data_IF_698641826961
#
_entry.id   IF_698641826961
#
_cell.length_a   1.000
_cell.length_b   1.000
_cell.length_c   1.000
_cell.angle_alpha   90.00
_cell.angle_beta   90.00
_cell.angle_gamma   90.00
#
_symmetry.space_group_name_H-M   'P 1'
#
loop_
_entity.id
_entity.type
_entity.pdbx_description
1 polymer ?
#
# COMPACT_ATOMS: atom_id res chain seq x y z
N UNK A 1 -23.37 -45.09 0.97
CA UNK A 1 -21.69 -45.02 0.98
C UNK A 1 -20.71 -44.70 -0.23
N UNK A 2 -21.04 -46.07 -1.16
CA UNK A 2 -20.14 -45.96 -2.53
C UNK A 2 -20.83 -45.29 -3.05
N UNK A 3 -22.01 -45.60 -3.95
CA UNK A 3 -22.67 -44.73 -4.73
C UNK A 3 -22.65 -42.99 -4.16
N UNK A 4 -22.63 -42.76 -3.32
CA UNK A 4 -22.40 -40.96 -2.88
C UNK A 4 -20.97 -41.11 -2.67
N UNK A 5 -20.01 -42.07 -2.24
CA UNK A 5 -18.55 -41.34 -2.88
C UNK A 5 -18.01 -41.28 -4.22
N UNK A 6 -19.11 -42.36 -5.00
CA UNK A 6 -18.62 -42.08 -6.38
C UNK A 6 -19.19 -40.83 -7.04
N UNK A 7 -20.47 -40.37 -6.67
CA UNK A 7 -20.90 -39.25 -7.36
C UNK A 7 -20.29 -38.20 -6.82
N UNK A 8 -19.86 -37.61 -5.57
CA UNK A 8 -18.92 -36.50 -5.54
C UNK A 8 -17.64 -36.51 -6.00
N UNK A 9 -16.62 -37.99 -6.41
CA UNK A 9 -15.49 -38.29 -7.05
C UNK A 9 -15.67 -36.98 -8.30
N UNK A 10 -17.00 -37.50 -9.21
CA UNK A 10 -17.74 -37.60 -10.42
C UNK A 10 -17.55 -35.65 -10.41
N UNK A 11 -18.36 -35.12 -9.52
CA UNK A 11 -18.24 -33.75 -9.24
C UNK A 11 -16.89 -33.02 -9.35
N UNK A 12 -15.56 -33.90 -8.38
CA UNK A 12 -14.77 -33.07 -8.31
C UNK A 12 -14.02 -33.49 -9.87
N UNK A 13 -14.07 -34.58 -10.56
CA UNK A 13 -12.94 -34.57 -11.71
C UNK A 13 -14.26 -33.79 -12.65
N UNK A 14 -15.11 -33.39 -12.77
CA UNK A 14 -15.65 -32.42 -13.65
C UNK A 14 -15.54 -30.94 -13.07
N UNK A 15 -15.06 -30.56 -11.92
CA UNK A 15 -14.82 -29.41 -11.86
C UNK A 15 -13.52 -29.04 -12.01
N UNK A 16 -12.57 -30.43 -11.82
CA UNK A 16 -11.17 -29.84 -12.30
C UNK A 16 -11.37 -30.28 -13.40
N UNK A 17 -11.79 -31.08 -14.47
CA UNK A 17 -12.06 -30.87 -15.91
C UNK A 17 -12.02 -29.27 -16.27
N UNK A 18 -13.44 -28.34 -15.66
CA UNK A 18 -13.71 -27.55 -16.10
C UNK A 18 -12.63 -26.46 -15.60
N UNK A 19 -12.10 -26.10 -14.64
CA UNK A 19 -10.93 -25.50 -14.81
C UNK A 19 -9.88 -25.65 -15.63
N UNK A 20 -9.40 -27.07 -15.90
CA UNK A 20 -8.73 -27.11 -16.99
C UNK A 20 -8.67 -26.60 -17.94
N UNK A 21 -10.06 -26.64 -18.18
CA UNK A 21 -10.71 -25.89 -19.59
C UNK A 21 -10.45 -24.50 -20.13
N UNK A 22 -11.19 -23.73 -18.96
CA UNK A 22 -10.71 -22.14 -19.09
C UNK A 22 -9.36 -21.91 -18.78
N UNK A 23 -8.86 -20.76 -19.50
CA UNK A 23 -7.57 -20.23 -19.82
C UNK A 23 -7.52 -19.53 -18.54
N UNK A 24 -5.85 -20.17 -17.76
CA UNK A 24 -5.85 -19.23 -16.97
C UNK A 24 -5.71 -17.17 -17.17
N UNK A 25 -6.29 -16.31 -16.01
CA UNK A 25 -5.87 -15.01 -16.45
C UNK A 25 -4.64 -14.84 -15.92
N UNK A 26 -3.32 -15.44 -15.42
CA UNK A 26 -2.25 -15.43 -14.91
C UNK A 26 -1.56 -16.26 -15.77
N UNK A 27 -0.04 -16.09 -16.14
CA UNK A 27 0.95 -16.73 -16.28
C UNK A 27 2.05 -17.02 -15.21
N UNK A 28 1.63 -17.92 -13.95
CA UNK A 28 1.86 -17.79 -12.99
C UNK A 28 3.98 -18.60 -12.74
N UNK A 29 4.56 -17.29 -12.18
CA UNK A 29 5.57 -17.76 -12.12
C UNK A 29 6.04 -18.40 -10.34
N UNK A 30 6.62 -19.85 -10.39
CA UNK A 30 7.58 -19.92 -9.00
C UNK A 30 7.88 -18.76 -8.04
N UNK A 31 7.66 -18.93 -6.94
CA UNK A 31 8.43 -18.03 -6.02
C UNK A 31 8.52 -18.61 -4.83
N UNK A 32 9.92 -18.58 -4.03
CA UNK A 32 9.70 -19.27 -2.89
C UNK A 32 10.39 -18.14 -1.26
N UNK A 33 9.27 -17.97 -0.85
CA UNK A 33 9.19 -16.78 -0.02
C UNK A 33 10.28 -17.10 0.94
N UNK A 34 11.24 -16.16 1.63
CA UNK A 34 12.15 -16.64 2.77
C UNK A 34 11.23 -17.00 4.08
N UNK A 35 11.77 -17.23 4.91
CA UNK A 35 10.78 -17.15 6.27
C UNK A 35 10.73 -16.00 6.65
N UNK A 36 9.65 -15.41 7.25
CA UNK A 36 9.18 -14.73 8.13
C UNK A 36 10.13 -14.08 9.09
N UNK A 37 10.45 -12.46 9.30
CA UNK A 37 10.82 -12.57 10.79
C UNK A 37 10.07 -12.63 11.60
N UNK A 38 10.83 -13.19 13.06
CA UNK A 38 10.17 -13.42 13.99
C UNK A 38 9.30 -12.53 14.81
N UNK A 39 8.23 -12.04 15.25
CA UNK A 39 7.60 -11.16 15.88
C UNK A 39 8.20 -11.43 17.69
N UNK A 40 9.29 -10.70 17.32
CA UNK A 40 10.11 -10.60 18.80
C UNK A 40 11.18 -9.15 18.58
N UNK A 41 11.26 -8.94 20.13
CA UNK A 41 12.07 -7.92 20.15
C UNK A 41 11.22 -6.59 19.76
N UNK A 42 12.04 -5.74 19.04
CA UNK A 42 11.13 -4.46 18.61
C UNK A 42 9.97 -5.02 17.71
N UNK A 43 9.86 -6.00 17.07
CA UNK A 43 8.07 -6.27 16.69
C UNK A 43 7.76 -6.87 17.52
N UNK A 44 7.86 -7.46 18.79
CA UNK A 44 7.05 -7.95 19.59
C UNK A 44 5.34 -7.83 19.55
N UNK A 45 4.98 -8.35 19.76
CA UNK A 45 3.25 -8.28 19.82
C UNK A 45 2.75 -7.57 21.13
N UNK A 46 2.06 -6.40 20.82
CA UNK A 46 1.26 -5.19 21.99
C UNK A 46 0.47 -5.36 20.93
N UNK A 47 -0.30 -4.64 22.35
CA UNK A 47 -1.89 -3.81 22.13
C UNK A 47 -1.97 -2.46 22.23
N UNK A 48 -1.17 -1.58 21.56
CA UNK A 48 -0.41 -0.12 21.38
C UNK A 48 -1.88 0.55 20.50
N UNK A 49 -2.23 -0.18 19.84
CA UNK A 49 -3.33 0.39 18.77
C UNK A 49 -4.54 0.18 19.46
N UNK A 50 -5.10 -0.56 20.63
CA UNK A 50 -6.67 -0.76 21.54
C UNK A 50 -6.80 0.49 21.43
N UNK A 51 -6.00 2.01 21.93
CA UNK A 51 -7.19 2.75 21.96
C UNK A 51 -6.57 3.84 21.22
N UNK A 52 -7.01 3.71 19.89
CA UNK A 52 -6.87 4.34 18.93
C UNK A 52 -8.00 5.27 18.92
N UNK A 53 -8.12 7.05 18.69
CA UNK A 53 -8.97 7.51 18.11
C UNK A 53 -9.51 7.57 16.97
N UNK A 54 -11.08 7.22 16.68
CA UNK A 54 -10.91 7.35 15.35
C UNK A 54 -11.91 8.72 15.03
N UNK A 55 -11.37 9.58 14.11
CA UNK A 55 -11.86 10.90 13.73
C UNK A 55 -12.86 10.59 12.40
N UNK A 56 -13.77 11.29 12.08
CA UNK A 56 -14.94 11.10 11.27
C UNK A 56 -15.36 10.01 11.04
N UNK A 57 -15.84 9.07 12.01
CA UNK A 57 -16.09 7.50 11.93
C UNK A 57 -17.50 7.86 11.40
N UNK A 58 -17.07 6.65 10.24
CA UNK A 58 -19.08 6.75 9.41
C UNK A 58 -18.82 7.69 7.97
N UNK A 59 -18.15 8.88 8.03
CA UNK A 59 -18.07 9.74 7.43
C UNK A 59 -16.47 9.64 6.19
N UNK A 60 -15.98 9.09 6.57
CA UNK A 60 -14.35 8.56 6.07
C UNK A 60 -14.71 7.21 5.97
N UNK A 61 -15.16 6.39 5.06
CA UNK A 61 -15.46 5.10 4.97
C UNK A 61 -13.94 4.55 3.74
N UNK A 62 -13.16 3.71 4.20
CA UNK A 62 -11.88 3.57 3.31
C UNK A 62 -10.89 4.43 3.04
N UNK A 63 -10.78 5.07 4.15
CA UNK A 63 -9.23 6.18 3.68
C UNK A 63 -8.24 5.61 3.47
N UNK A 64 -7.79 5.50 2.13
CA UNK A 64 -6.29 4.41 2.58
C UNK A 64 -5.06 5.02 2.38
N UNK A 65 -4.90 6.13 2.26
CA UNK A 65 -4.05 7.32 2.31
C UNK A 65 -4.66 8.38 3.17
N UNK A 66 -3.65 9.18 3.85
CA UNK A 66 -4.26 10.23 5.43
C UNK A 66 -3.22 11.22 4.86
N UNK A 67 -3.38 12.51 4.61
CA UNK A 67 -2.19 13.93 4.91
C UNK A 67 -2.50 14.76 6.01
N UNK A 68 -1.82 15.50 6.17
CA UNK A 68 -2.42 16.47 7.42
C UNK A 68 -1.43 17.54 7.30
N UNK A 69 -2.05 18.74 6.87
CA UNK A 69 -1.72 20.02 7.05
C UNK A 69 -0.85 20.78 8.08
N UNK A 70 -0.45 21.75 8.04
CA UNK A 70 0.01 22.23 8.72
C UNK A 70 -0.71 23.34 10.28
N UNK A 71 -1.88 23.34 9.06
CA UNK A 71 -3.47 23.74 10.24
C UNK A 71 -4.15 22.58 11.44
N UNK A 72 -3.27 21.72 10.94
CA UNK A 72 -4.11 20.52 11.90
C UNK A 72 -4.76 19.88 11.09
N UNK A 73 -5.82 20.16 9.84
CA UNK A 73 -7.04 20.00 9.31
C UNK A 73 -6.01 18.41 8.41
N UNK A 74 -7.36 17.44 8.55
CA UNK A 74 -6.35 15.64 8.02
C UNK A 74 -7.42 15.69 6.95
N UNK A 75 -6.98 15.22 5.91
CA UNK A 75 -7.23 14.41 4.56
C UNK A 75 -6.94 13.52 4.33
N UNK A 76 -8.22 12.54 3.01
CA UNK A 76 -8.03 11.75 3.16
C UNK A 76 -9.35 11.44 2.06
N UNK A 77 -8.99 10.02 1.19
CA UNK A 77 -9.69 9.91 0.06
C UNK A 77 -10.79 8.39 0.43
N UNK A 78 -12.24 8.81 0.14
CA UNK A 78 -13.14 7.72 0.59
C UNK A 78 -12.90 6.31 -0.85
N UNK A 79 -13.86 5.45 -0.12
CA UNK A 79 -13.57 4.75 -1.05
C UNK A 79 -14.54 4.48 -2.39
N UNK A 80 -15.46 5.80 -2.36
CA UNK A 80 -16.28 5.69 -3.43
C UNK A 80 -15.76 7.09 -4.20
N UNK A 81 -13.99 7.52 -4.31
CA UNK A 81 -13.61 8.29 -4.82
C UNK A 81 -14.14 10.02 -4.59
N UNK A 82 -14.04 10.40 -3.38
CA UNK A 82 -13.95 11.64 -3.01
C UNK A 82 -12.71 12.47 -2.36
N UNK A 83 -12.44 13.39 -1.79
CA UNK A 83 -11.56 13.71 -1.34
C UNK A 83 -12.29 14.31 -0.42
N UNK A 84 -12.14 14.17 1.12
CA UNK A 84 -12.99 14.78 2.29
C UNK A 84 -11.66 15.31 3.05
N UNK A 85 -11.84 16.91 3.81
CA UNK A 85 -11.24 17.03 4.73
C UNK A 85 -12.15 17.12 5.99
N UNK A 86 -11.07 16.90 7.21
CA UNK A 86 -11.22 16.65 8.16
C UNK A 86 -11.06 17.84 9.21
N UNK A 87 -11.98 19.00 10.15
CA UNK A 87 -11.16 20.12 10.50
C UNK A 87 -10.48 19.36 12.53
N UNK A 88 -10.22 20.22 12.84
CA UNK A 88 -9.87 19.75 14.04
C UNK A 88 -10.63 19.39 15.27
N UNK A 89 -12.23 20.36 14.86
CA UNK A 89 -13.21 19.69 15.67
C UNK A 89 -14.37 18.64 14.96
N UNK A 90 -13.74 17.89 14.00
CA UNK A 90 -14.24 16.86 13.31
C UNK A 90 -15.32 17.01 12.90
N UNK A 91 -15.91 18.33 11.84
CA UNK A 91 -16.11 18.45 10.68
C UNK A 91 -15.90 18.25 9.32
N UNK A 92 -16.39 17.43 9.07
CA UNK A 92 -16.27 16.92 7.45
C UNK A 92 -16.72 17.67 6.14
N UNK A 93 -15.90 18.09 5.18
CA UNK A 93 -16.19 18.46 3.97
C UNK A 93 -15.81 17.81 2.83
N UNK A 94 -16.26 17.72 1.76
CA UNK A 94 -16.00 16.91 0.45
C UNK A 94 -15.39 18.15 -0.52
N UNK A 95 -13.85 18.26 -0.69
CA UNK A 95 -13.22 18.90 -2.03
C UNK A 95 -13.82 19.00 -3.27
N UNK A 96 -13.25 17.27 -3.27
CA UNK A 96 -13.42 17.17 -5.51
C UNK A 96 -13.80 15.41 -5.06
N UNK A 97 -14.37 15.22 -6.77
CA UNK A 97 -14.54 13.67 -6.18
C UNK A 97 -13.96 13.37 -7.75
N UNK A 98 -12.51 12.28 -7.66
CA UNK A 98 -12.06 11.98 -8.72
C UNK A 98 -12.69 11.34 -9.76
N UNK A 99 -13.78 10.46 -9.40
CA UNK A 99 -14.69 9.43 -10.52
C UNK A 99 -13.77 8.27 -10.55
N UNK A 100 -12.92 8.07 -9.30
CA UNK A 100 -11.82 6.72 -9.82
C UNK A 100 -11.85 6.48 -7.83
N UNK A 101 -10.43 6.04 -7.59
CA UNK A 101 -9.96 5.51 -6.39
C UNK A 101 -9.15 6.12 -6.01
N UNK A 102 -9.00 7.31 -5.58
CA UNK A 102 -7.85 7.83 -5.00
C UNK A 102 -7.26 7.21 -3.92
N UNK A 103 -5.92 6.91 -3.55
CA UNK A 103 -4.91 6.20 -3.14
C UNK A 103 -4.15 6.82 -2.24
N UNK A 104 -3.25 7.40 -2.74
CA UNK A 104 -1.84 8.04 -1.69
C UNK A 104 -2.50 9.55 -2.43
N UNK A 105 -2.08 10.66 -1.40
CA UNK A 105 -1.98 11.76 -1.37
C UNK A 105 -0.82 12.56 -1.00
N UNK A 106 -0.23 13.55 -1.26
CA UNK A 106 0.83 14.91 -0.79
C UNK A 106 0.53 15.93 -1.04
N UNK A 107 1.11 16.84 -0.12
CA UNK A 107 0.43 18.47 -0.72
C UNK A 107 2.03 18.83 -1.10
N UNK A 108 1.91 19.45 -2.45
CA UNK A 108 3.33 19.96 -2.91
C UNK A 108 3.37 21.02 -2.25
N UNK A 109 4.57 22.16 -2.70
CA UNK A 109 4.72 22.99 -2.18
C UNK A 109 3.65 24.68 -2.35
N UNK A 110 3.34 24.26 -3.39
CA UNK A 110 2.16 25.65 -4.16
C UNK A 110 0.80 25.31 -3.02
N UNK A 111 0.78 23.98 -2.30
CA UNK A 111 -0.47 24.17 -1.39
C UNK A 111 -1.35 23.40 -2.52
N UNK A 112 -1.04 22.82 -3.46
CA UNK A 112 -1.95 21.51 -4.33
C UNK A 112 -2.03 20.03 -3.57
N UNK A 113 -2.90 19.52 -3.53
CA UNK A 113 -2.70 17.89 -3.26
C UNK A 113 -3.10 17.48 -4.68
N UNK A 114 -1.49 16.92 -4.46
CA UNK A 114 -1.44 15.68 -5.32
C UNK A 114 -2.26 13.99 -4.83
N UNK A 115 -2.54 13.63 -5.98
CA UNK A 115 -3.12 12.30 -5.65
C UNK A 115 -2.91 11.47 -6.38
N UNK A 116 -2.41 9.98 -6.09
CA UNK A 116 -2.57 8.74 -6.99
C UNK A 116 -3.54 8.24 -7.36
N UNK A 117 -4.37 8.22 -8.45
CA UNK A 117 -5.76 8.08 -8.48
C UNK A 117 -5.56 6.35 -9.10
N UNK A 118 -6.07 4.84 -8.81
CA UNK A 118 -5.96 4.30 -9.14
C UNK A 118 -6.25 4.15 -11.02
N UNK A 119 -7.22 4.44 -11.02
CA UNK A 119 -8.13 4.48 -12.01
C UNK A 119 -7.90 5.95 -13.33
N UNK A 120 -7.66 6.87 -12.04
CA UNK A 120 -7.44 8.18 -13.21
C UNK A 120 -5.62 8.92 -13.44
N UNK A 121 -4.77 7.90 -12.59
CA UNK A 121 -3.52 8.31 -13.19
C UNK A 121 -3.00 9.39 -11.87
N UNK A 122 -2.09 10.14 -12.32
CA UNK A 122 -1.65 11.04 -11.32
C UNK A 122 -2.38 12.59 -11.70
N UNK A 123 -2.72 13.30 -10.12
CA UNK A 123 -4.07 14.01 -10.58
C UNK A 123 -3.19 15.23 -9.59
N UNK A 124 -3.82 16.20 -9.71
CA UNK A 124 -4.08 17.51 -9.20
C UNK A 124 -5.23 18.12 -8.32
N UNK A 125 -5.26 18.57 -6.98
CA UNK A 125 -6.28 19.40 -6.49
C UNK A 125 -5.77 20.66 -6.21
N UNK A 126 -5.89 21.72 -6.98
CA UNK A 126 -5.32 23.05 -6.46
C UNK A 126 -6.41 23.83 -5.16
N UNK A 127 -5.88 24.77 -4.54
CA UNK A 127 -6.69 25.37 -3.56
C UNK A 127 -8.23 25.82 -3.54
N UNK A 128 -8.53 26.34 -5.24
CA UNK A 128 -9.74 26.73 -5.89
C UNK A 128 -10.34 25.71 -5.54
N UNK A 129 -10.38 24.28 -5.66
CA UNK A 129 -11.31 23.21 -5.80
C UNK A 129 -11.24 22.47 -7.25
N UNK A 130 -9.89 23.12 -8.12
CA UNK A 130 -9.96 23.08 -9.72
C UNK A 130 -9.27 21.53 -9.68
N UNK A 131 -9.45 20.48 -9.82
CA UNK A 131 -8.80 18.96 -10.44
C UNK A 131 -8.67 18.73 -11.36
N UNK A 132 -7.47 18.30 -11.90
CA UNK A 132 -6.71 18.17 -12.86
C UNK A 132 -6.18 16.89 -12.85
N UNK A 133 -5.44 16.11 -14.18
CA UNK A 133 -4.92 15.33 -14.49
C UNK A 133 -3.83 15.52 -14.73
N UNK A 134 -2.73 15.67 -14.51
CA UNK A 134 -1.02 15.80 -14.53
C UNK A 134 -0.85 14.46 -15.38
N UNK A 135 -0.82 13.04 -15.37
CA UNK A 135 -0.62 12.39 -15.78
C UNK A 135 -1.41 11.01 -16.15
N UNK A 136 -1.27 10.12 -17.10
CA UNK A 136 -2.44 8.93 -17.44
C UNK A 136 -1.24 8.26 -18.31
N UNK A 137 0.24 8.23 -18.63
CA UNK A 137 1.01 7.78 -19.33
C UNK A 137 2.27 8.13 -19.24
N UNK A 138 3.08 7.36 -18.91
CA UNK A 138 4.52 7.40 -18.87
C UNK A 138 5.80 6.21 -19.56
N UNK A 139 6.58 6.85 -20.47
CA UNK A 139 7.24 6.14 -21.92
C UNK A 139 6.73 5.11 -22.17
N UNK A 140 5.66 5.87 -22.93
CA UNK A 140 4.80 4.79 -23.84
C UNK A 140 3.59 3.99 -22.94
N UNK A 141 3.66 3.86 -21.78
CA UNK A 141 3.03 2.46 -21.28
C UNK A 141 1.86 3.58 -20.05
N UNK A 142 0.64 3.22 -20.12
CA UNK A 142 -0.52 3.54 -19.75
C UNK A 142 -0.27 3.47 -18.29
N UNK A 143 -0.70 4.72 -17.35
CA UNK A 143 -0.73 4.37 -15.69
C UNK A 143 -1.95 3.25 -15.73
N UNK A 144 -1.39 2.10 -15.22
CA UNK A 144 -3.17 0.85 -14.67
C UNK A 144 -3.27 0.95 -13.29
N UNK A 145 -2.06 1.41 -12.63
CA UNK A 145 -2.86 1.31 -10.67
C UNK A 145 -1.68 2.23 -10.49
N UNK A 146 -2.08 3.61 -10.23
CA UNK A 146 -1.10 4.91 -9.81
C UNK A 146 -1.68 4.73 -8.12
N UNK A 147 -0.20 4.33 -7.19
CA UNK A 147 -0.59 3.77 -6.08
C UNK A 147 -0.23 4.98 -5.19
N UNK A 148 1.17 5.23 -4.35
CA UNK A 148 1.34 5.91 -3.54
C UNK A 148 2.22 7.32 -4.10
N UNK A 149 2.79 8.14 -3.34
CA UNK A 149 3.48 9.49 -3.87
C UNK A 149 4.32 9.78 -2.71
N UNK A 150 5.11 10.60 -3.13
CA UNK A 150 6.19 11.54 -2.67
C UNK A 150 6.70 12.58 -3.29
N UNK A 151 6.97 14.19 -2.38
CA UNK A 151 7.60 14.81 -3.10
C UNK A 151 8.65 15.19 -2.46
N UNK A 152 9.87 15.63 -3.61
CA UNK A 152 11.27 15.80 -3.25
C UNK A 152 11.17 17.43 -3.15
N UNK A 153 11.87 17.92 -2.43
CA UNK A 153 12.37 19.32 -1.99
C UNK A 153 12.42 20.03 -3.04
N UNK A 154 12.74 19.90 -4.22
CA UNK A 154 12.46 20.33 -5.63
C UNK A 154 11.89 19.94 -6.48
N UNK A 155 10.82 19.29 -5.88
CA UNK A 155 9.20 19.51 -6.36
C UNK A 155 9.20 18.57 -7.30
N UNK A 156 10.62 17.66 -7.21
CA UNK A 156 10.19 16.25 -8.49
C UNK A 156 9.21 15.23 -7.56
N UNK A 157 8.08 14.52 -8.17
CA UNK A 157 7.13 13.28 -7.66
C UNK A 157 7.35 12.53 -8.15
N UNK A 158 7.76 11.82 -6.71
CA UNK A 158 8.36 10.00 -7.35
C UNK A 158 6.90 9.49 -6.51
N UNK A 159 6.39 8.53 -7.66
CA UNK A 159 5.24 8.09 -7.32
C UNK A 159 5.14 6.25 -7.96
N UNK A 160 4.12 5.38 -7.33
CA UNK A 160 4.42 4.17 -8.14
C UNK A 160 3.26 3.96 -9.27
N UNK A 161 3.52 3.25 -10.14
CA UNK A 161 2.58 2.55 -10.54
C UNK A 161 2.65 0.84 -10.11
N UNK A 162 1.58 0.62 -9.50
CA UNK A 162 1.56 -0.90 -8.97
C UNK A 162 1.75 -1.94 -9.53
N UNK A 163 1.11 -2.01 -10.76
CA UNK A 163 1.18 -2.64 -11.95
C UNK A 163 0.77 -2.31 -13.21
N UNK A 164 1.58 -2.57 -13.85
CA UNK A 164 1.85 -2.07 -15.41
C UNK A 164 0.32 -2.72 -15.91
N UNK A 165 -0.07 -3.85 -15.38
CA UNK A 165 -0.91 -5.15 -16.04
C UNK A 165 -2.59 -5.27 -15.31
N UNK A 166 -2.33 -5.40 -14.37
CA UNK A 166 -3.62 -5.78 -13.19
C UNK A 166 -3.59 -4.33 -12.47
N UNK A 167 -5.12 -3.80 -12.97
CA UNK A 167 -5.59 -2.89 -11.95
C UNK A 167 -6.36 -2.87 -10.89
N UNK A 168 -6.73 -1.87 -9.96
CA UNK A 168 -7.28 -2.26 -8.40
C UNK A 168 -8.34 -3.54 -8.44
N UNK A 169 -9.40 -4.07 -8.98
CA UNK A 169 -9.69 -4.83 -9.21
C UNK A 169 -9.45 -6.43 -9.06
N UNK A 170 -7.93 -6.21 -10.09
CA UNK A 170 -7.51 -7.65 -10.14
C UNK A 170 -5.74 -7.55 -8.99
N UNK A 171 -5.98 -6.70 -8.41
CA UNK A 171 -4.61 -6.50 -7.68
C UNK A 171 -4.37 -8.20 -6.75
N UNK A 172 -5.11 -9.22 -6.58
CA UNK A 172 -4.82 -10.47 -5.87
C UNK A 172 -4.06 -11.69 -7.51
N UNK A 173 -4.96 -11.41 -8.39
CA UNK A 173 -4.37 -12.02 -9.24
C UNK A 173 -2.91 -11.33 -10.18
N UNK A 174 -2.30 -10.29 -9.67
CA UNK A 174 -0.69 -10.02 -9.34
C UNK A 174 -0.14 -11.14 -8.67
N UNK A 175 -0.36 -11.01 -7.14
CA UNK A 175 -0.19 -11.57 -6.38
C UNK A 175 0.17 -13.23 -6.73
N UNK A 176 -0.79 -13.39 -7.09
CA UNK A 176 -1.17 -14.88 -7.50
C UNK A 176 -0.17 -15.25 -9.06
N UNK A 177 0.02 -14.27 -10.00
CA UNK A 177 1.37 -14.20 -11.09
C UNK A 177 2.83 -14.27 -10.23
N UNK A 178 2.41 -13.53 -9.34
CA UNK A 178 4.07 -13.29 -8.76
C UNK A 178 5.27 -12.78 -9.91
N UNK A 179 4.69 -12.12 -10.60
CA UNK A 179 5.65 -11.66 -11.81
C UNK A 179 5.99 -10.04 -11.49
N UNK A 180 7.02 -9.50 -11.87
CA UNK A 180 7.42 -8.11 -10.92
C UNK A 180 7.00 -7.05 -12.12
N UNK A 181 5.93 -6.28 -12.02
CA UNK A 181 4.63 -5.63 -13.28
C UNK A 181 4.97 -4.32 -12.75
N UNK A 182 5.30 -4.08 -11.04
CA UNK A 182 5.35 -2.88 -10.52
C UNK A 182 6.69 -2.05 -10.98
N UNK A 183 6.84 -0.42 -10.79
CA UNK A 183 7.24 0.56 -11.07
C UNK A 183 7.30 1.77 -10.81
N UNK A 184 8.38 2.41 -10.42
CA UNK A 184 8.48 3.57 -9.46
C UNK A 184 8.94 4.95 -10.76
N UNK A 185 8.33 5.77 -10.90
CA UNK A 185 8.14 6.82 -11.27
C UNK A 185 8.55 8.19 -10.99
N UNK A 186 9.78 8.84 -11.80
CA UNK A 186 10.00 10.36 -11.32
C UNK A 186 9.24 11.26 -12.66
N UNK A 187 8.86 12.27 -11.51
CA UNK A 187 7.83 13.48 -12.55
C UNK A 187 8.09 14.63 -12.11
N UNK A 188 8.75 15.61 -12.95
CA UNK A 188 8.86 17.37 -12.55
C UNK A 188 7.70 18.01 -12.81
N UNK A 189 7.15 18.55 -12.69
CA UNK A 189 5.87 19.18 -12.99
C UNK A 189 6.41 20.55 -13.58
N UNK A 190 7.38 20.85 -13.15
CA UNK A 190 8.03 22.13 -13.62
C UNK A 190 8.63 21.88 -15.17
N UNK A 191 9.05 20.53 -15.54
CA UNK A 191 9.59 20.30 -16.79
C UNK A 191 8.72 19.77 -17.39
N UNK A 192 7.55 19.11 -17.12
CA UNK A 192 6.76 18.38 -17.34
C UNK A 192 7.39 17.02 -18.02
N UNK A 193 8.86 16.51 -17.09
CA UNK A 193 9.32 15.51 -17.68
C UNK A 193 8.93 14.35 -16.56
N UNK A 194 8.38 13.22 -17.43
CA UNK A 194 8.36 12.08 -16.25
C UNK A 194 8.91 10.71 -17.52
N UNK A 195 9.61 10.00 -16.09
CA UNK A 195 10.28 8.88 -16.51
C UNK A 195 10.43 7.77 -15.46
N UNK A 196 10.00 6.06 -16.07
CA UNK A 196 10.50 5.38 -15.14
C UNK A 196 11.78 5.37 -14.16
N UNK A 197 12.27 5.11 -13.28
CA UNK A 197 13.42 5.44 -12.40
C UNK A 197 14.05 3.65 -12.02
N UNK A 198 13.15 2.93 -11.74
CA UNK A 198 13.10 1.66 -11.37
C UNK A 198 11.69 1.12 -11.72
N UNK A 199 12.26 0.05 -12.43
CA UNK A 199 11.27 -1.17 -13.31
C UNK A 199 10.99 -2.49 -12.50
N UNK A 200 10.74 -3.58 -13.01
CA UNK A 200 10.25 -4.64 -12.60
C UNK A 200 10.30 -5.35 -10.71
N UNK A 201 9.18 -4.34 -10.10
CA UNK A 201 9.02 -4.59 -8.64
C UNK A 201 7.92 -5.39 -8.67
N UNK A 202 7.52 -6.21 -7.46
CA UNK A 202 6.67 -6.84 -7.42
C UNK A 202 5.34 -6.25 -6.53
N UNK A 203 4.67 -5.58 -7.31
CA UNK A 203 3.54 -4.54 -6.76
C UNK A 203 4.14 -3.21 -6.54
N UNK A 204 4.15 -2.51 -6.67
CA UNK A 204 5.17 -1.42 -6.16
C UNK A 204 4.22 -0.62 -5.39
N UNK A 205 4.04 -0.47 -3.77
CA UNK A 205 3.30 0.24 -3.28
C UNK A 205 3.76 1.58 -3.07
N UNK A 206 4.07 1.46 -1.52
CA UNK A 206 4.27 2.58 -0.83
C UNK A 206 5.59 3.63 -1.10
N UNK A 207 5.64 4.56 -1.34
CA UNK A 207 7.06 5.40 -1.43
C UNK A 207 7.18 6.75 -0.34
N UNK A 208 8.43 6.34 0.15
CA UNK A 208 9.07 7.97 0.88
C UNK A 208 10.26 8.12 0.38
N UNK A 209 10.96 9.27 0.92
CA UNK A 209 12.43 10.00 1.28
C UNK A 209 13.10 9.49 1.85
N UNK A 210 14.16 9.45 2.12
CA UNK A 210 15.24 9.61 3.12
C UNK A 210 15.34 11.26 3.26
N UNK A 211 15.72 11.05 4.87
CA UNK A 211 15.71 12.36 5.47
C UNK A 211 16.47 13.63 4.77
N UNK A 212 17.81 12.81 4.02
CA UNK A 212 18.79 13.60 2.81
C UNK A 212 18.40 13.98 1.33
N UNK A 213 17.58 13.38 0.97
CA UNK A 213 17.17 13.01 -0.36
C UNK A 213 18.24 12.24 -0.99
N UNK A 214 18.28 11.43 -0.64
CA UNK A 214 20.07 11.14 -1.36
C UNK A 214 19.11 9.63 -2.42
N UNK A 215 18.43 8.66 -1.35
CA UNK A 215 17.45 7.29 -1.76
C UNK A 215 15.87 8.06 -1.43
N UNK A 216 15.05 7.23 -2.58
CA UNK A 216 13.54 7.03 -2.42
C UNK A 216 13.57 5.48 -1.75
N UNK A 217 12.60 5.02 -1.08
CA UNK A 217 12.06 3.80 -0.70
C UNK A 217 10.67 3.70 -1.43
N UNK A 218 10.32 2.26 -1.48
CA UNK A 218 9.48 1.70 -2.74
C UNK A 218 8.97 -0.06 -2.16
N UNK A 219 7.75 0.50 -1.90
CA UNK A 219 7.16 -1.60 -1.32
C UNK A 219 7.17 -2.22 -2.33
N UNK A 220 7.75 -3.06 -2.05
CA UNK A 220 7.19 -4.72 -3.05
C UNK A 220 6.23 -5.78 -2.16
N UNK A 221 4.86 -4.95 -2.59
CA UNK A 221 3.89 -6.01 -1.41
C UNK A 221 4.27 -7.49 -1.75
N UNK A 222 4.30 -8.01 -2.74
CA UNK A 222 4.20 -9.51 -2.78
C UNK A 222 5.49 -9.93 -2.85
N UNK A 223 6.30 -9.15 -1.99
CA UNK A 223 7.95 -9.71 -1.73
C UNK A 223 8.27 -9.73 -0.13
N UNK A 224 7.25 -9.24 0.24
CA UNK A 224 7.53 -8.84 1.55
C UNK A 224 8.29 -7.88 2.05
N UNK A 225 8.66 -7.05 1.29
CA UNK A 225 10.22 -6.06 1.23
C UNK A 225 9.78 -4.79 0.62
N UNK A 226 10.99 -3.89 1.49
CA UNK A 226 11.34 -2.24 0.85
C UNK A 226 12.16 -2.17 0.36
N UNK A 227 12.65 -1.89 -1.33
CA UNK A 227 13.53 -1.83 -1.50
C UNK A 227 14.08 -0.17 -1.90
N UNK A 228 15.18 0.61 -1.91
CA UNK A 228 15.47 1.39 -1.70
C UNK A 228 16.43 1.32 -3.28
N UNK A 229 16.00 3.12 -3.78
CA UNK A 229 16.56 3.38 -4.95
C UNK A 229 17.47 5.06 -4.82
N UNK A 230 18.70 4.73 -5.02
CA UNK A 230 19.90 6.26 -4.84
C UNK A 230 19.15 6.73 -5.71
N UNK A 231 18.85 7.77 -5.20
CA UNK A 231 18.51 9.48 -6.37
C UNK A 231 20.30 9.93 -6.50
N UNK A 232 20.92 9.74 -5.62
CA UNK A 232 22.16 11.16 -5.35
C UNK A 232 22.94 10.47 -4.73
N UNK A 233 24.27 10.95 -4.93
CA UNK A 233 25.27 10.11 -4.68
C UNK A 233 26.31 8.87 -5.66
N UNK A 234 27.27 8.35 -4.53
CA UNK A 234 28.25 7.24 -5.40
C UNK A 234 27.18 5.90 -5.89
N UNK A 235 25.73 5.73 -5.57
CA UNK A 235 24.96 4.97 -5.44
C UNK A 235 23.83 4.85 -6.57
N UNK A 236 24.36 6.64 -7.13
CA UNK A 236 22.84 6.96 -8.20
C UNK A 236 22.43 6.06 -9.14
N UNK A 237 21.22 5.98 -9.43
CA UNK A 237 20.79 5.17 -10.20
C UNK A 237 20.85 3.59 -10.02
N UNK A 238 21.27 2.99 -8.94
CA UNK A 238 21.25 2.06 -8.33
C UNK A 238 20.07 1.48 -7.37
N UNK A 239 20.07 0.59 -6.98
CA UNK A 239 18.94 -0.14 -6.02
C UNK A 239 19.85 -1.19 -5.18
N UNK A 240 19.49 -0.89 -3.60
CA UNK A 240 19.41 -2.71 -3.19
C UNK A 240 18.00 -2.78 -2.29
N UNK A 241 18.17 -3.77 -1.59
CA UNK A 241 16.82 -4.19 -0.58
C UNK A 241 17.43 -3.44 0.83
N UNK A 242 16.20 -2.66 1.23
CA UNK A 242 16.14 -1.84 2.52
C UNK A 242 15.91 -2.72 3.41
N UNK A 243 15.24 -3.42 3.72
CA UNK A 243 14.70 -4.45 4.76
C UNK A 243 13.94 -5.60 3.76
N UNK A 244 13.48 -6.91 4.43
CA UNK A 244 13.44 -8.03 3.84
C UNK A 244 12.32 -8.73 4.83
N UNK A 245 11.79 -10.05 4.39
CA UNK A 245 11.35 -11.11 5.35
C UNK A 245 10.20 -10.46 6.17
N UNK A 246 9.76 -9.51 6.01
CA UNK A 246 8.29 -8.55 6.76
C UNK A 246 7.37 -9.66 7.37
N UNK A 247 6.95 -9.13 7.98
CA UNK A 247 5.74 -9.81 8.97
C UNK A 247 4.69 -10.35 7.94
N UNK A 248 4.32 -8.95 7.36
CA UNK A 248 2.74 -8.73 6.80
C UNK A 248 3.33 -8.06 5.36
N UNK A 249 2.14 -7.99 4.77
CA UNK A 249 2.25 -7.36 2.89
C UNK A 249 2.73 -5.81 3.60
N UNK A 250 3.60 -5.44 3.26
CA UNK A 250 4.02 -3.70 3.28
C UNK A 250 2.84 -3.04 1.91
N UNK A 251 2.39 -1.95 2.81
CA UNK A 251 1.59 -1.03 2.19
C UNK A 251 2.12 0.51 1.30
N UNK A 252 1.24 1.38 2.62
CA UNK A 252 2.05 2.61 2.43
C UNK A 252 3.45 2.67 3.49
N UNK A 253 4.30 3.46 3.01
CA UNK A 253 5.30 4.24 3.90
C UNK A 253 5.99 5.34 3.55
N UNK A 254 5.79 6.24 5.11
CA UNK A 254 6.33 7.60 4.91
C UNK A 254 7.24 8.01 5.96
N UNK A 255 7.75 9.12 6.19
CA UNK A 255 8.68 9.81 6.63
C UNK A 255 8.10 10.20 7.84
N UNK A 256 9.07 10.10 9.19
CA UNK A 256 8.98 10.67 10.51
C UNK A 256 9.24 11.84 10.43
N UNK A 257 10.06 12.58 9.77
CA UNK A 257 10.72 14.00 9.40
C UNK A 257 11.78 13.94 10.20
N UNK A 258 12.01 12.64 11.04
CA UNK A 258 13.01 12.59 12.12
C UNK A 258 14.06 11.33 11.67
N UNK A 259 14.63 11.01 10.44
CA UNK A 259 15.04 9.70 10.11
C UNK A 259 14.77 8.87 10.10
N UNK A 260 13.56 8.42 10.26
CA UNK A 260 12.78 7.65 10.54
C UNK A 260 11.90 7.10 9.56
N UNK A 261 11.13 5.87 9.42
CA UNK A 261 9.78 5.59 8.06
C UNK A 261 8.91 4.97 9.12
N UNK A 262 7.71 5.50 9.10
CA UNK A 262 6.59 4.27 9.35
C UNK A 262 6.02 3.32 8.07
N UNK A 263 6.23 2.38 8.33
CA UNK A 263 5.62 1.52 7.59
C UNK A 263 4.35 0.51 8.27
N UNK A 264 3.31 0.99 7.13
CA UNK A 264 1.97 0.02 7.32
C UNK A 264 1.51 -1.22 6.87
N UNK A 265 1.25 -2.08 7.40
CA UNK A 265 1.10 -4.06 7.40
C UNK A 265 0.08 -4.36 7.28
N UNK A 266 -1.10 -4.15 6.13
CA UNK A 266 -2.60 -4.16 6.82
C UNK A 266 -2.96 -5.38 6.89
N UNK A 267 -1.86 -6.15 6.70
CA UNK A 267 -2.41 -8.03 7.62
C UNK A 267 -1.04 -8.42 7.63
N UNK A 268 -0.98 -9.28 8.73
CA UNK A 268 -0.13 -10.24 9.03
C UNK A 268 0.21 -10.94 7.93
N UNK A 269 1.41 -12.01 7.92
CA UNK A 269 1.98 -12.52 6.46
C UNK A 269 0.90 -13.96 6.12
N UNK A 270 0.65 -14.01 4.99
CA UNK A 270 -0.54 -14.89 4.82
C UNK A 270 -0.11 -16.65 4.49
N UNK A 271 0.34 -17.41 5.57
CA UNK A 271 0.55 -18.74 5.25
C UNK A 271 0.20 -19.57 4.11
N UNK A 272 -1.33 -19.32 3.45
CA UNK A 272 -1.62 -20.02 2.29
C UNK A 272 -0.88 -19.40 1.25
N UNK A 273 -0.84 -17.97 1.32
CA UNK A 273 -0.14 -17.67 -0.03
C UNK A 273 1.56 -18.00 -0.16
N UNK A 274 2.21 -17.84 1.05
CA UNK A 274 3.52 -18.58 0.86
C UNK A 274 3.41 -20.18 0.35
N UNK A 275 2.73 -21.01 0.72
CA UNK A 275 1.95 -22.32 0.43
C UNK A 275 2.11 -22.36 -0.84
N UNK A 276 1.36 -21.16 -1.77
CA UNK A 276 1.32 -21.62 -2.79
C UNK A 276 2.30 -21.09 -4.15
N UNK A 277 2.73 -19.80 -3.40
CA UNK A 277 4.12 -19.49 -4.13
C UNK A 277 5.04 -20.38 -5.03
N UNK A 278 5.73 -21.16 -4.29
CA UNK A 278 6.13 -22.24 -4.83
C UNK A 278 5.43 -23.41 -6.21
N UNK A 279 4.41 -22.99 -6.48
CA UNK A 279 3.67 -23.87 -7.39
C UNK A 279 2.32 -23.10 -8.24
N UNK A 280 3.15 -22.84 -9.25
CA UNK A 280 2.47 -22.02 -10.23
C UNK A 280 1.35 -22.67 -11.06
N UNK A 281 1.04 -24.11 -11.11
CA UNK A 281 -0.08 -24.52 -11.35
C UNK A 281 -1.27 -24.52 -10.78
N UNK A 282 -0.81 -24.14 -8.97
CA UNK A 282 -1.68 -24.00 -8.00
C UNK A 282 -2.17 -22.60 -8.10
N UNK A 283 -1.54 -21.84 -8.20
CA UNK A 283 -1.96 -20.57 -8.43
C UNK A 283 -2.90 -20.13 -9.82
N UNK A 284 -2.47 -21.08 -11.16
CA UNK A 284 -3.77 -20.80 -11.79
C UNK A 284 -4.81 -21.77 -11.66
N UNK A 285 -5.13 -22.39 -10.94
CA UNK A 285 -6.69 -22.92 -10.07
C UNK A 285 -6.53 -21.67 -9.64
N UNK A 286 -6.32 -20.72 -8.63
CA UNK A 286 -6.59 -20.67 -7.81
C UNK A 286 -7.34 -19.47 -8.28
N UNK A 287 -6.50 -18.73 -9.16
CA UNK A 287 -6.81 -18.05 -10.54
C UNK A 287 -8.11 -17.57 -11.08
N UNK A 288 -8.50 -18.60 -10.95
CA UNK A 288 -10.07 -19.01 -11.86
C UNK A 288 -10.97 -19.04 -10.83
N UNK A 289 -11.03 -19.41 -9.61
CA UNK A 289 -12.00 -19.37 -8.53
C UNK A 289 -12.48 -18.34 -8.04
N UNK A 290 -13.74 -18.03 -7.45
CA UNK A 290 -14.39 -16.86 -7.36
C UNK A 290 -13.10 -16.04 -6.20
N UNK A 291 -13.30 -14.81 -5.91
CA UNK A 291 -13.36 -13.99 -5.08
C UNK A 291 -13.01 -14.02 -3.83
N UNK A 292 -14.52 -14.81 -3.31
CA UNK A 292 -15.08 -15.77 -2.17
C UNK A 292 -14.21 -16.88 -1.54
N UNK A 293 -13.17 -17.58 -2.70
CA UNK A 293 -12.23 -18.57 -1.93
C UNK A 293 -11.18 -18.54 -2.63
N UNK A 294 -10.81 -17.54 -2.71
CA UNK A 294 -9.39 -16.80 -2.94
C UNK A 294 -9.12 -16.67 -1.45
N UNK A 295 -7.35 -16.75 -0.85
CA UNK A 295 -7.03 -16.36 0.32
C UNK A 295 -7.65 -14.72 0.30
N UNK A 296 -7.94 -14.73 1.81
CA UNK A 296 -8.07 -13.19 2.54
C UNK A 296 -7.02 -12.75 3.61
N UNK A 297 -7.32 -11.46 3.48
CA UNK A 297 -6.41 -11.18 4.68
C UNK A 297 -7.15 -11.30 6.01
N UNK A 298 -5.75 -11.08 6.79
CA UNK A 298 -6.85 -11.40 7.94
C UNK A 298 -6.29 -10.19 8.62
N UNK A 299 -8.36 -9.52 9.50
CA UNK A 299 -7.86 -8.57 10.55
C UNK A 299 -6.81 -8.47 11.43
N UNK A 300 -6.10 -7.61 10.98
CA UNK A 300 -4.74 -6.93 12.29
C UNK A 300 -4.91 -5.58 11.67
N UNK A 301 -4.54 -4.90 12.93
CA UNK A 301 -3.45 -3.59 12.93
C UNK A 301 -2.39 -3.60 13.25
N UNK A 302 -1.43 -3.12 12.24
CA UNK A 302 -0.13 -3.18 12.53
C UNK A 302 0.73 -2.02 11.42
N UNK A 303 1.78 -1.53 12.32
CA UNK A 303 2.89 -0.50 11.84
C UNK A 303 3.89 -0.75 12.49
N UNK A 304 4.84 0.06 11.63
CA UNK A 304 6.56 -0.21 11.95
C UNK A 304 7.23 0.98 11.99
N UNK A 305 8.00 0.95 12.72
CA UNK A 305 9.36 2.15 12.48
C UNK A 305 10.64 1.46 12.44
N UNK A 306 11.00 2.39 11.29
CA UNK A 306 12.34 2.06 10.45
C UNK A 306 13.01 3.12 10.55
N UNK A 307 14.51 2.96 10.89
CA UNK A 307 15.57 3.44 10.88
C UNK A 307 16.12 3.78 9.11
N UNK A 308 16.93 5.02 8.87
CA UNK A 308 16.92 5.02 7.97
C UNK A 308 18.28 4.16 7.21
N UNK A 309 18.85 2.98 8.16
CA UNK A 309 19.15 1.85 7.84
C UNK A 309 18.61 0.22 7.46
N UNK A 310 17.17 0.13 8.12
CA UNK A 310 15.77 -0.41 7.51
C UNK A 310 16.09 -1.38 8.65
N UNK A 311 16.65 -0.82 9.81
CA UNK A 311 16.53 -1.01 11.67
C UNK A 311 15.20 -1.02 12.16
N UNK A 312 14.47 -2.57 12.35
CA UNK A 312 13.09 -2.28 12.86
C UNK A 312 13.00 -1.53 14.36
N UNK A 313 12.84 -0.21 14.69
CA UNK A 313 12.71 0.30 16.14
C UNK A 313 12.10 0.16 16.90
N UNK A 314 10.79 -0.42 16.61
CA UNK A 314 9.53 -0.45 17.35
C UNK A 314 8.32 -0.89 16.44
N UNK A 315 7.49 -1.82 17.14
CA UNK A 315 5.79 -1.74 16.22
C UNK A 315 4.79 -1.06 17.35
N UNK A 316 3.97 -1.02 16.18
CA UNK A 316 2.32 -0.88 16.97
C UNK A 316 1.35 -2.20 16.82
N UNK A 317 0.47 -2.77 17.33
CA UNK A 317 -0.34 -3.69 17.22
C UNK A 317 -1.67 -3.63 17.67
N UNK A 318 -2.82 -4.31 16.81
CA UNK A 318 -3.93 -4.22 17.06
C UNK A 318 -4.10 -5.57 16.81
N UNK A 319 -3.54 -6.87 17.64
CA UNK A 319 -4.02 -8.11 16.82
C UNK A 319 -4.91 -8.85 16.73
N UNK A 320 -5.74 -8.32 17.46
CA UNK A 320 -7.14 -8.76 17.23
C UNK A 320 -8.09 -8.07 15.95
N UNK A 321 -7.52 -6.97 15.46
CA UNK A 321 -8.20 -6.40 14.51
C UNK A 321 -9.27 -5.88 14.83
N UNK A 322 -9.77 -5.83 15.84
CA UNK A 322 -11.45 -5.36 16.15
C UNK A 322 -11.61 -3.95 16.04
N UNK A 323 -10.76 -2.96 16.62
CA UNK A 323 -10.20 -1.50 17.00
C UNK A 323 -10.12 -1.16 15.56
N UNK A 324 -8.98 -0.95 14.66
CA UNK A 324 -8.66 -0.63 13.71
C UNK A 324 -7.52 -1.84 13.20
N UNK A 325 -8.30 -2.68 12.32
CA UNK A 325 -7.51 -3.13 11.09
C UNK A 325 -6.90 -2.92 9.63
N UNK A 326 -6.34 -3.91 8.80
CA UNK A 326 -5.90 -3.52 7.58
C UNK A 326 -5.33 -1.95 7.30
N UNK A 327 -4.76 -1.62 8.11
CA UNK A 327 -3.65 -0.34 8.07
C UNK A 327 -2.73 -0.25 7.24
N UNK A 328 -3.21 1.03 6.38
CA UNK A 328 -2.74 1.16 5.02
C UNK A 328 -1.44 2.03 4.47
N UNK A 329 -1.76 2.71 5.52
CA UNK A 329 -0.52 4.58 5.48
C UNK A 329 -0.40 4.80 7.43
N UNK A 330 0.36 5.39 7.07
CA UNK A 330 0.92 6.58 8.46
C UNK A 330 1.05 7.67 7.72
N UNK A 331 0.74 8.45 8.65
CA UNK A 331 1.29 9.90 8.39
C UNK A 331 1.85 10.94 10.15
N UNK A 332 3.16 11.09 10.10
CA UNK A 332 3.63 11.51 11.39
C UNK A 332 3.52 13.09 11.78
N UNK A 333 2.34 13.62 12.50
CA UNK A 333 2.29 15.15 12.54
C UNK A 333 2.63 15.51 14.21
N UNK A 334 2.89 16.08 14.67
CA UNK A 334 3.21 16.88 15.66
C UNK A 334 2.97 15.79 16.88
N UNK A 335 3.91 14.74 16.94
CA UNK A 335 3.59 13.92 17.71
C UNK A 335 2.33 12.63 17.69
N UNK A 336 1.92 12.84 16.63
CA UNK A 336 0.20 11.83 16.84
C UNK A 336 0.51 11.15 15.35
N UNK A 337 0.30 10.00 14.92
CA UNK A 337 0.15 9.05 13.58
C UNK A 337 -1.00 9.21 13.64
N UNK A 338 -1.19 9.39 12.02
CA UNK A 338 -2.39 9.29 11.92
C UNK A 338 -2.73 8.08 10.40
N UNK A 339 -3.85 7.55 10.83
CA UNK A 339 -3.42 6.63 10.16
C UNK A 339 -4.56 5.90 9.35
N UNK A 340 -4.63 5.50 7.53
CA UNK A 340 -5.51 5.12 6.86
C UNK A 340 -5.38 3.83 7.05
N UNK A 341 -6.92 3.11 6.39
CA UNK A 341 -6.86 1.85 6.28
C UNK A 341 -8.09 0.97 5.04
N UNK A 342 -8.02 0.67 4.42
CA UNK A 342 -8.43 0.08 3.28
C UNK A 342 -9.85 -0.28 3.18
N UNK A 343 -10.41 -0.48 5.22
CA UNK A 343 -11.63 -1.12 4.95
C UNK A 343 -12.70 -0.32 6.26
N UNK A 344 -11.72 0.29 7.43
CA UNK A 344 -12.28 1.10 7.51
C UNK A 344 -12.99 2.27 8.00
N UNK A 345 -13.44 2.73 9.27
CA UNK A 345 -14.54 3.96 8.82
C UNK A 345 -14.22 5.15 10.00
N UNK A 346 -13.23 5.34 9.42
CA UNK A 346 -12.83 7.11 9.69
C UNK A 346 -11.20 6.94 9.61
N UNK A 347 -10.82 7.74 10.11
CA UNK A 347 -8.92 8.09 10.14
C UNK A 347 -8.78 7.47 12.12
N UNK A 348 -7.96 6.51 11.73
CA UNK A 348 -7.30 6.63 13.35
C UNK A 348 -6.26 7.15 13.67
N UNK A 349 -6.42 7.63 14.69
CA UNK A 349 -4.97 8.88 15.61
C UNK A 349 -5.21 8.11 16.96
N UNK A 350 -3.56 7.89 16.59
CA UNK A 350 -2.25 7.46 17.61
C UNK A 350 -1.76 8.48 18.34
N UNK A 351 -1.03 8.46 19.46
CA UNK A 351 0.30 9.12 20.11
C UNK A 351 1.36 8.41 19.54
N UNK A 352 2.39 9.04 18.79
CA UNK A 352 3.71 8.60 18.52
C UNK A 352 4.90 8.13 20.04
N UNK A 353 4.47 8.66 21.29
CA UNK A 353 4.85 9.01 22.23
C UNK A 353 4.19 8.00 23.17
N UNK A 354 5.24 6.89 22.77
CA UNK A 354 4.72 5.47 23.95
C UNK A 354 4.79 6.09 25.24
N UNK A 355 3.64 5.71 26.12
CA UNK A 355 4.12 6.11 27.28
C UNK A 355 5.21 5.03 28.23
N UNK A 356 6.02 5.46 29.15
CA UNK A 356 6.74 4.12 29.31
C UNK A 356 5.75 3.37 29.89
N UNK A 357 5.60 2.44 29.77
CA UNK A 357 5.32 0.63 30.59
C UNK A 357 5.62 0.86 31.93
N UNK A 358 4.13 0.56 32.52
CA UNK A 358 4.32 0.76 34.39
C UNK A 358 5.04 -0.24 34.84
#
# INVERSE_FOLDING_TARGET
>A
MKKLMMAVLIICLLLAAGLTLIPSPIDAAAYNPAPSMAMAGPLAVNRLLDDINILAAQSVLGAEDVDVDPQGRVYGATADGRIIRVSPDGNTETLAHTQGRPLGLHWDSRGNLIICDAFKGLLSLAPNGELTTLLTEVDGIPLVFADDLEIADDGTIYFTDASIKYDQHHYVLDMLEARPWGRLIAFNPETGQARTVLDELYFANGVALSSKQDFVLVNETYRYRVTRYWISGPKQGQSDIFIDRLPGFPDGISSSGRGTFWLALPTVRNPQADFMHPWPFLKDIVARLPDSARPKPAPYGLIVELDEQGNVLRSLHDPEGDDFPFITSVQEVNNLLYLGTLTGKGIGVVSAQLRPTP
#
